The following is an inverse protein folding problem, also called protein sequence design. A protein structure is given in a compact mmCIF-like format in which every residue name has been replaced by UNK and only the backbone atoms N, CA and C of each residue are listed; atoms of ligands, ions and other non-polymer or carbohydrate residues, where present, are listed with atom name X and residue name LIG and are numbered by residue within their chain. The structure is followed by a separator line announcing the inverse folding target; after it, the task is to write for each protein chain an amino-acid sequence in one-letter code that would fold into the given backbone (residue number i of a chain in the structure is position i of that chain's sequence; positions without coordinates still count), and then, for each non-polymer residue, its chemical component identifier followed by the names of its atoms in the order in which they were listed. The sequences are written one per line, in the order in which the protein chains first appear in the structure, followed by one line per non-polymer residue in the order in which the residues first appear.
data_IF_641158947954
#
_entry.id   IF_641158947954
#
_cell.length_a   1.000
_cell.length_b   1.000
_cell.length_c   1.000
_cell.angle_alpha   90.00
_cell.angle_beta   90.00
_cell.angle_gamma   90.00
#
_symmetry.space_group_name_H-M   'P 1'
#
loop_
_entity.id
_entity.type
_entity.pdbx_description
1 polymer ?
#
# COMPACT_ATOMS: atom_id res chain seq x y z
N UNK A 1 -19.64 18.55 -3.27
CA UNK A 1 -20.25 18.20 -2.23
C UNK A 1 -19.79 19.56 -1.61
N UNK A 2 -20.73 19.65 -0.29
CA UNK A 2 -20.72 21.09 0.32
C UNK A 2 -19.43 21.59 1.18
N UNK A 3 -19.02 20.32 1.49
CA UNK A 3 -18.01 20.64 2.61
C UNK A 3 -16.76 19.16 1.89
N UNK A 4 -16.05 19.64 2.00
CA UNK A 4 -14.40 18.60 1.48
C UNK A 4 -13.33 18.31 2.48
N UNK A 5 -13.17 17.12 3.02
CA UNK A 5 -12.19 17.05 4.16
C UNK A 5 -11.11 15.85 3.30
N UNK A 6 -9.90 16.14 3.38
CA UNK A 6 -8.88 15.61 2.77
C UNK A 6 -7.56 15.76 4.07
N UNK A 7 -7.08 14.06 4.28
CA UNK A 7 -6.14 13.72 5.34
C UNK A 7 -5.26 12.89 4.56
N UNK A 8 -3.58 13.41 5.05
CA UNK A 8 -2.71 13.05 4.47
C UNK A 8 -2.47 14.10 2.81
N UNK A 9 -2.31 15.21 2.66
CA UNK A 9 -2.45 16.19 1.72
C UNK A 9 -1.09 15.99 0.97
N UNK A 10 -0.16 16.33 1.79
CA UNK A 10 1.12 15.87 1.21
C UNK A 10 1.36 14.61 -0.06
N UNK A 11 0.59 13.22 0.39
CA UNK A 11 1.32 12.53 -0.33
C UNK A 11 -0.23 11.86 -1.52
N UNK A 12 -0.82 13.27 -1.57
CA UNK A 12 -1.52 13.67 -2.96
C UNK A 12 -0.40 13.61 -3.89
N UNK A 13 -1.14 12.94 -5.23
CA UNK A 13 -0.40 12.98 -6.54
C UNK A 13 -1.13 14.79 -7.52
N UNK A 14 -0.85 14.52 -7.92
CA UNK A 14 -1.29 15.41 -9.51
C UNK A 14 -2.88 15.60 -9.95
N UNK A 15 -2.68 14.14 -9.96
CA UNK A 15 -4.52 13.82 -10.60
C UNK A 15 -5.60 13.53 -9.40
N UNK A 16 -5.17 13.29 -7.95
CA UNK A 16 -5.97 13.28 -6.87
C UNK A 16 -5.98 15.33 -6.27
N UNK A 17 -4.54 15.38 -6.91
CA UNK A 17 -5.55 17.28 -6.53
C UNK A 17 -6.32 17.68 -7.37
N UNK A 18 -6.18 17.70 -8.94
CA UNK A 18 -6.87 17.96 -9.78
C UNK A 18 -8.56 17.53 -9.61
N UNK A 19 -8.82 16.25 -9.25
CA UNK A 19 -10.15 15.80 -8.63
C UNK A 19 -10.29 16.25 -7.34
N UNK A 20 -10.04 16.42 -6.55
CA UNK A 20 -9.92 17.96 -5.26
C UNK A 20 -10.31 18.77 -5.65
N UNK A 21 -9.84 19.62 -6.41
CA UNK A 21 -9.96 21.20 -7.11
C UNK A 21 -11.57 21.15 -7.73
N UNK A 22 -11.14 20.02 -8.50
CA UNK A 22 -12.58 20.09 -9.47
C UNK A 22 -14.25 19.84 -8.59
N UNK A 23 -13.81 18.77 -7.65
CA UNK A 23 -14.87 18.59 -6.69
C UNK A 23 -15.15 19.31 -5.61
N UNK A 24 -14.53 20.21 -5.66
CA UNK A 24 -14.42 21.71 -4.72
C UNK A 24 -15.15 22.59 -5.36
N UNK A 25 -14.72 22.89 -6.61
CA UNK A 25 -15.32 23.62 -7.83
C UNK A 25 -15.12 25.36 -6.84
N UNK A 26 -16.62 26.22 -7.37
CA UNK A 26 -16.25 27.50 -7.20
C UNK A 26 -16.64 27.53 -5.74
N UNK A 27 -17.09 26.97 -4.98
CA UNK A 27 -17.47 27.03 -3.79
C UNK A 27 -16.47 27.13 -2.87
N UNK A 28 -15.30 26.36 -2.94
CA UNK A 28 -14.05 26.05 -2.12
C UNK A 28 -13.61 25.89 -0.76
N UNK A 29 -15.19 24.93 -0.13
CA UNK A 29 -15.19 24.78 1.42
C UNK A 29 -14.18 23.46 0.96
N UNK A 30 -12.86 23.11 1.33
CA UNK A 30 -12.07 22.37 1.26
C UNK A 30 -11.38 22.66 2.51
N UNK A 31 -11.06 21.72 3.36
CA UNK A 31 -10.17 21.40 4.83
C UNK A 31 -9.15 20.31 4.54
N UNK A 32 -8.09 20.93 4.13
CA UNK A 32 -6.93 19.76 3.81
C UNK A 32 -6.18 20.13 5.19
N UNK A 33 -5.44 18.55 5.18
CA UNK A 33 -4.21 18.41 6.74
C UNK A 33 -3.33 17.39 5.91
N UNK A 34 -2.43 18.05 6.56
CA UNK A 34 -0.88 17.40 6.25
C UNK A 34 0.56 18.35 6.66
N UNK A 35 1.48 16.67 6.73
CA UNK A 35 2.53 17.31 6.73
C UNK A 35 3.64 17.37 6.05
N UNK A 36 4.44 18.29 5.14
CA UNK A 36 5.23 18.03 4.04
C UNK A 36 6.17 17.39 4.83
N UNK A 37 7.18 17.62 5.73
CA UNK A 37 8.36 16.47 6.82
C UNK A 37 7.83 14.81 6.43
N UNK A 38 6.48 14.80 6.72
CA UNK A 38 5.85 13.47 6.10
C UNK A 38 6.01 12.66 4.87
N UNK A 39 5.67 13.64 3.99
CA UNK A 39 6.01 13.01 2.38
C UNK A 39 6.89 12.01 2.00
N UNK A 40 6.52 10.67 2.37
CA UNK A 40 7.39 9.48 2.03
C UNK A 40 6.76 8.91 0.65
N UNK A 41 6.10 9.37 -0.21
CA UNK A 41 5.52 8.61 -1.31
C UNK A 41 5.86 8.90 -2.68
N UNK A 42 6.35 9.54 -2.56
CA UNK A 42 7.22 10.98 -4.05
C UNK A 42 7.86 9.89 -5.04
N UNK A 43 7.71 8.70 -4.88
CA UNK A 43 8.33 7.36 -5.55
C UNK A 43 6.88 7.17 -6.10
N UNK A 44 5.89 7.06 -6.39
CA UNK A 44 4.26 7.12 -6.38
C UNK A 44 3.28 8.17 -6.67
N UNK A 45 4.44 9.33 -7.30
CA UNK A 45 4.13 10.25 -7.84
C UNK A 45 3.37 11.42 -6.89
N UNK A 46 3.38 11.34 -5.59
CA UNK A 46 3.13 12.33 -5.12
C UNK A 46 4.30 13.42 -4.70
N UNK A 47 3.20 14.61 -4.84
CA UNK A 47 4.22 16.03 -4.85
C UNK A 47 3.93 16.46 -3.58
N UNK A 48 4.43 16.43 -2.54
CA UNK A 48 4.92 17.42 -1.69
C UNK A 48 4.67 19.45 -1.30
N UNK A 49 5.08 19.73 -2.86
CA UNK A 49 4.39 21.23 -3.47
C UNK A 49 3.42 21.22 -3.24
N UNK A 50 2.00 20.14 -3.33
CA UNK A 50 0.60 19.83 -3.06
C UNK A 50 0.02 21.11 -2.11
N UNK A 51 1.09 21.12 -0.70
CA UNK A 51 0.80 22.13 0.12
C UNK A 51 1.11 23.07 -0.06
N UNK A 52 2.02 23.98 -0.88
CA UNK A 52 2.34 24.74 -1.91
C UNK A 52 1.45 25.87 -2.31
N UNK A 53 1.17 24.49 -3.44
CA UNK A 53 0.22 24.92 -4.31
C UNK A 53 -1.59 24.88 -4.07
N UNK A 54 -1.66 24.71 -2.99
CA UNK A 54 -2.70 25.04 -2.22
C UNK A 54 -3.11 26.28 -1.56
N UNK A 55 -1.97 26.60 -1.10
CA UNK A 55 -2.44 28.46 -1.11
C UNK A 55 -2.04 29.25 -1.64
N UNK A 56 -1.43 28.98 -3.19
CA UNK A 56 -1.51 29.51 -4.19
C UNK A 56 -3.15 29.73 -4.97
N UNK A 57 -3.33 28.67 -5.18
CA UNK A 57 -5.35 27.92 -5.86
C UNK A 57 -5.93 28.35 -4.59
N UNK A 58 -5.24 28.54 -3.77
CA UNK A 58 -6.64 28.92 -2.50
C UNK A 58 -5.63 30.21 -1.25
N UNK A 59 -5.90 31.30 -2.20
CA UNK A 59 -5.11 32.43 -1.62
C UNK A 59 -5.56 32.99 -0.32
N UNK A 60 -7.51 33.01 -0.16
CA UNK A 60 -8.09 33.42 1.47
C UNK A 60 -8.22 31.88 2.27
N UNK A 61 -7.62 31.06 1.93
CA UNK A 61 -7.64 29.70 2.95
C UNK A 61 -6.95 30.69 4.35
N UNK A 62 -7.70 29.91 5.39
CA UNK A 62 -7.24 30.25 6.56
C UNK A 62 -6.21 28.97 7.04
N UNK A 63 -4.56 29.22 7.05
CA UNK A 63 -3.73 28.01 7.48
C UNK A 63 -3.71 27.97 9.44
N UNK A 64 -4.21 26.93 9.89
CA UNK A 64 -3.63 26.61 11.41
C UNK A 64 -2.48 25.85 11.37
N UNK A 65 -1.71 25.85 11.91
CA UNK A 65 -0.50 25.18 12.46
C UNK A 65 -0.63 24.45 13.60
N UNK A 66 -0.28 23.12 13.72
CA UNK A 66 -0.58 22.56 15.22
C UNK A 66 1.14 22.22 15.55
N UNK A 67 1.29 22.86 16.66
CA UNK A 67 2.75 22.97 17.16
C UNK A 67 2.92 21.74 18.55
N UNK A 68 1.80 21.62 19.16
CA UNK A 68 1.63 20.79 20.20
C UNK A 68 1.65 19.17 19.58
N UNK A 69 2.45 18.74 19.87
CA UNK A 69 2.39 17.62 20.07
C UNK A 69 2.23 16.38 21.15
N UNK A 70 1.45 15.67 21.21
CA UNK A 70 0.55 15.03 22.40
C UNK A 70 0.78 13.11 22.17
N UNK A 71 1.92 12.64 21.00
CA UNK A 71 2.24 11.33 20.85
C UNK A 71 3.56 11.30 21.77
N UNK A 72 4.37 11.65 21.43
CA UNK A 72 5.87 11.47 22.24
C UNK A 72 6.31 11.88 23.06
N UNK A 73 7.19 11.87 23.88
CA UNK A 73 8.14 12.42 24.93
C UNK A 73 8.59 13.78 24.57
N UNK A 74 9.52 14.54 24.84
CA UNK A 74 10.30 15.62 24.20
C UNK A 74 11.55 14.84 24.16
N UNK A 75 12.53 13.90 24.70
CA UNK A 75 13.71 13.02 23.65
C UNK A 75 13.38 12.66 22.58
N UNK A 76 12.28 12.05 22.26
CA UNK A 76 11.84 11.67 20.67
C UNK A 76 11.68 12.45 20.17
N UNK A 77 10.73 13.59 20.66
CA UNK A 77 10.51 15.17 19.52
C UNK A 77 12.16 16.11 19.29
N UNK A 78 12.96 15.93 20.69
CA UNK A 78 14.30 16.33 20.23
C UNK A 78 14.94 15.88 19.11
N UNK A 79 15.14 14.59 18.72
CA UNK A 79 15.54 13.47 18.15
C UNK A 79 15.34 13.66 16.70
N UNK A 80 13.69 13.59 16.87
CA UNK A 80 12.96 14.36 15.33
C UNK A 80 13.41 15.27 14.95
N UNK A 81 13.61 16.34 15.74
CA UNK A 81 13.27 17.44 15.11
C UNK A 81 15.21 17.98 15.08
N UNK A 82 16.16 17.21 15.51
CA UNK A 82 17.15 17.51 15.04
C UNK A 82 17.97 16.29 13.70
N UNK A 83 16.88 15.62 13.58
CA UNK A 83 17.18 15.55 11.78
C UNK A 83 16.74 16.01 11.46
N UNK A 84 15.03 16.39 11.08
CA UNK A 84 14.86 16.94 10.23
C UNK A 84 15.04 18.08 9.85
N UNK A 85 15.89 19.20 10.85
CA UNK A 85 16.48 20.22 10.48
C UNK A 85 17.38 20.29 9.05
N UNK A 86 18.51 19.19 8.87
CA UNK A 86 19.30 19.37 7.91
C UNK A 86 18.25 19.14 6.48
N UNK A 87 16.52 19.05 6.33
CA UNK A 87 16.40 19.55 5.22
C UNK A 87 16.11 21.08 4.79
N UNK A 88 16.61 21.43 3.84
CA UNK A 88 16.26 22.54 3.14
C UNK A 88 15.03 22.98 2.76
N UNK A 89 14.54 22.47 2.01
CA UNK A 89 13.16 23.00 1.52
C UNK A 89 12.02 22.29 2.44
N UNK A 90 11.64 22.84 3.76
CA UNK A 90 10.54 23.14 4.59
C UNK A 90 10.24 24.24 4.75
N UNK A 91 9.28 24.21 5.59
CA UNK A 91 8.63 25.03 6.28
C UNK A 91 8.80 25.68 7.56
N UNK A 92 9.24 26.50 8.36
CA UNK A 92 10.28 26.22 9.92
C UNK A 92 8.76 25.73 10.82
N UNK A 93 8.76 25.21 11.14
CA UNK A 93 7.78 24.52 12.14
C UNK A 93 8.56 23.75 13.42
N UNK A 94 8.65 24.00 15.28
CA UNK A 94 9.22 23.59 16.07
C UNK A 94 8.01 22.96 16.46
N UNK A 95 7.63 21.49 16.92
CA UNK A 95 6.74 20.61 17.93
C UNK A 95 7.57 20.55 19.14
N UNK A 96 6.67 20.62 20.13
CA UNK A 96 6.98 20.53 21.69
C UNK A 96 6.03 19.88 22.07
N UNK A 97 6.38 19.18 23.15
CA UNK A 97 5.07 18.42 24.01
C UNK A 97 4.54 19.36 25.53
N UNK A 98 3.99 18.62 26.09
CA UNK A 98 3.64 19.01 27.58
C UNK A 98 4.22 17.57 28.07
N UNK A 99 4.62 16.43 27.79
CA UNK A 99 4.79 15.15 28.05
C UNK A 99 6.19 15.39 28.83
N UNK A 100 5.92 14.81 30.20
CA UNK A 100 7.15 14.99 30.85
C UNK A 100 7.70 13.33 30.48
N UNK A 101 9.30 13.24 30.80
CA UNK A 101 9.65 11.91 30.87
C UNK A 101 9.89 11.10 29.47
N UNK A 102 9.98 9.90 29.77
CA UNK A 102 10.27 8.95 28.60
C UNK A 102 11.76 8.36 28.50
N UNK A 103 11.65 7.10 27.86
CA UNK A 103 12.67 6.04 28.07
C UNK A 103 13.95 7.13 27.28
N UNK A 104 15.30 6.89 27.31
CA UNK A 104 16.17 7.67 26.41
C UNK A 104 16.43 6.67 25.09
N UNK A 105 16.54 7.21 24.21
CA UNK A 105 16.57 6.35 22.85
C UNK A 105 17.88 5.57 23.16
N UNK A 106 17.87 4.06 22.60
CA UNK A 106 19.26 3.71 22.57
C UNK A 106 19.14 3.31 21.38
N UNK A 107 21.05 3.39 20.93
CA UNK A 107 21.68 2.79 19.34
C UNK A 107 22.87 1.60 19.91
N UNK A 108 21.95 0.63 19.14
CA UNK A 108 22.48 -0.84 19.53
C UNK A 108 23.20 -1.15 17.87
N UNK A 109 24.54 -1.62 17.91
CA UNK A 109 25.18 -2.06 16.91
C UNK A 109 25.61 -3.63 17.02
N UNK A 110 24.56 -4.67 15.98
CA UNK A 110 25.16 -6.02 15.83
C UNK A 110 26.03 -6.04 14.94
N UNK A 111 26.94 -7.46 15.36
CA UNK A 111 28.11 -7.59 14.28
C UNK A 111 27.04 -8.08 12.55
N UNK A 112 25.91 -8.51 13.01
CA UNK A 112 25.08 -8.78 12.00
C UNK A 112 23.57 -9.39 11.80
N UNK A 113 23.07 -9.45 10.88
CA UNK A 113 21.33 -9.59 10.79
C UNK A 113 20.46 -10.52 11.86
N UNK A 114 21.16 -11.34 11.98
CA UNK A 114 21.11 -12.65 13.10
C UNK A 114 20.81 -12.23 14.24
N UNK A 115 21.90 -11.55 15.27
CA UNK A 115 22.08 -10.78 16.06
C UNK A 115 21.13 -9.84 16.16
N UNK A 116 21.21 -9.08 15.23
CA UNK A 116 19.99 -7.57 15.18
C UNK A 116 18.66 -8.30 15.61
N UNK A 117 18.05 -9.38 15.22
CA UNK A 117 17.10 -9.97 15.19
C UNK A 117 17.10 -10.30 16.42
N UNK A 118 18.19 -11.25 17.13
CA UNK A 118 17.84 -11.41 18.66
C UNK A 118 18.08 -10.09 19.53
N UNK A 119 18.53 -9.23 19.03
CA UNK A 119 18.83 -8.39 20.39
C UNK A 119 17.43 -7.50 20.51
N UNK A 120 16.55 -7.52 19.38
CA UNK A 120 15.21 -6.80 19.36
C UNK A 120 14.52 -7.29 19.54
N UNK A 121 14.33 -8.75 19.76
CA UNK A 121 13.72 -9.73 20.36
C UNK A 121 14.01 -9.70 22.14
N UNK A 122 15.50 -9.71 22.41
CA UNK A 122 15.93 -9.93 23.63
C UNK A 122 15.17 -8.33 24.28
N UNK A 123 15.50 -7.45 23.82
CA UNK A 123 14.68 -6.52 24.46
C UNK A 123 12.82 -6.17 24.31
N UNK A 124 12.48 -6.72 23.73
CA UNK A 124 11.13 -7.09 23.61
C UNK A 124 10.73 -7.54 24.61
N UNK A 125 11.15 -8.95 25.11
CA UNK A 125 11.17 -9.93 26.00
C UNK A 125 11.48 -9.05 27.58
N UNK A 126 12.34 -8.76 27.48
CA UNK A 126 13.04 -7.81 28.56
C UNK A 126 12.22 -6.82 29.14
N UNK A 127 11.99 -5.98 28.30
CA UNK A 127 10.36 -4.88 28.86
C UNK A 127 9.29 -6.06 28.70
N UNK A 128 8.55 -6.24 28.18
CA UNK A 128 7.86 -7.06 28.61
C UNK A 128 7.57 -7.86 30.42
N UNK A 129 8.99 -8.72 30.48
CA UNK A 129 9.13 -9.55 31.51
C UNK A 129 9.21 -8.28 32.62
N UNK A 130 9.63 -6.80 32.59
CA UNK A 130 9.64 -6.18 33.71
C UNK A 130 8.14 -5.60 33.76
N UNK A 131 7.39 -5.79 32.87
CA UNK A 131 5.78 -5.34 32.90
C UNK A 131 5.79 -3.87 32.32
N UNK A 132 6.80 -3.03 31.77
CA UNK A 132 6.98 -1.76 31.49
C UNK A 132 5.80 -1.38 29.77
N UNK A 133 5.88 -2.66 29.22
CA UNK A 133 5.12 -2.58 27.77
C UNK A 133 4.47 -3.95 27.84
N UNK A 134 3.48 -4.34 26.91
CA UNK A 134 2.90 -5.66 26.19
C UNK A 134 3.22 -5.90 24.86
N UNK A 135 3.10 -6.83 24.70
CA UNK A 135 4.28 -7.50 23.17
C UNK A 135 3.24 -6.66 21.99
N UNK A 136 1.84 -6.61 22.09
CA UNK A 136 0.93 -5.23 21.34
C UNK A 136 1.37 -3.83 21.36
N UNK A 137 2.13 -3.58 22.25
CA UNK A 137 2.72 -1.97 22.30
C UNK A 137 4.06 -1.64 21.30
N UNK A 138 4.45 -3.04 20.94
CA UNK A 138 5.87 -3.13 20.25
C UNK A 138 5.60 -2.56 18.71
N UNK A 139 6.79 -2.00 18.39
CA UNK A 139 6.56 -2.25 16.36
C UNK A 139 7.91 -1.90 15.93
N UNK A 140 8.01 -3.05 15.45
CA UNK A 140 9.54 -3.13 14.51
C UNK A 140 9.81 -2.82 13.31
N UNK A 141 10.04 -1.53 13.03
CA UNK A 141 9.63 -0.64 11.45
C UNK A 141 11.53 -0.83 10.76
N UNK A 142 11.41 -1.21 9.50
CA UNK A 142 12.54 -1.70 8.75
C UNK A 142 12.57 -0.57 7.37
N UNK A 143 13.33 -0.79 6.50
CA UNK A 143 13.59 0.34 5.51
C UNK A 143 12.93 -0.58 4.22
N UNK A 144 13.01 -2.13 4.05
CA UNK A 144 13.10 -2.82 2.99
C UNK A 144 11.99 -3.94 3.75
N UNK A 145 10.94 -5.28 2.61
CA UNK A 145 10.83 -5.87 2.93
C UNK A 145 11.56 -7.19 3.57
N UNK A 146 12.57 -7.30 2.79
CA UNK A 146 13.96 -8.29 2.57
C UNK A 146 14.66 -8.63 4.37
N UNK A 147 14.52 -6.89 4.45
CA UNK A 147 14.65 -7.16 6.09
C UNK A 147 14.14 -8.13 6.95
N UNK A 148 12.75 -8.04 6.71
CA UNK A 148 11.63 -8.44 7.79
C UNK A 148 12.23 -9.93 8.07
N UNK A 149 12.71 -10.82 7.45
CA UNK A 149 13.38 -12.11 7.56
C UNK A 149 13.97 -12.64 8.34
N UNK A 150 15.47 -12.29 8.68
CA UNK A 150 15.86 -12.68 9.94
C UNK A 150 15.66 -11.56 11.18
N UNK A 151 14.69 -11.05 11.18
CA UNK A 151 14.03 -10.59 12.36
C UNK A 151 12.69 -11.43 12.87
N UNK A 152 11.67 -11.99 11.64
CA UNK A 152 10.39 -13.07 11.77
C UNK A 152 11.37 -14.61 12.61
N UNK A 153 12.88 -14.95 11.91
CA UNK A 153 13.22 -15.96 12.24
C UNK A 153 13.62 -15.59 13.74
N UNK A 154 14.20 -14.96 14.31
CA UNK A 154 14.57 -14.58 16.08
C UNK A 154 13.51 -14.72 16.72
N UNK A 155 11.76 -13.85 16.39
CA UNK A 155 10.62 -14.19 16.55
C UNK A 155 10.19 -15.54 16.68
N UNK A 156 10.70 -16.27 15.60
CA UNK A 156 10.09 -18.01 15.52
C UNK A 156 11.22 -18.47 16.37
N UNK A 157 12.53 -18.64 16.17
CA UNK A 157 13.29 -19.43 17.35
C UNK A 157 12.80 -19.15 18.74
N UNK A 158 12.93 -17.93 19.12
CA UNK A 158 12.38 -17.49 20.77
C UNK A 158 11.20 -17.50 21.20
N UNK A 159 9.82 -17.98 20.31
CA UNK A 159 8.87 -18.54 20.36
C UNK A 159 8.10 -17.13 20.68
N UNK A 160 8.96 -16.01 20.58
CA UNK A 160 7.37 -14.95 20.19
C UNK A 160 6.30 -14.64 19.41
N UNK A 161 5.55 -14.26 20.31
CA UNK A 161 4.11 -14.30 19.03
C UNK A 161 4.52 -12.94 18.38
N UNK A 162 4.66 -12.81 16.83
CA UNK A 162 4.51 -11.06 16.13
C UNK A 162 3.78 -11.23 14.86
N UNK A 163 3.09 -9.54 14.24
CA UNK A 163 2.22 -9.94 13.66
C UNK A 163 3.16 -9.39 12.19
N UNK A 164 3.85 -9.65 10.78
CA UNK A 164 3.68 -9.00 9.36
C UNK A 164 2.63 -8.10 9.17
N UNK A 165 3.17 -7.05 9.16
CA UNK A 165 2.23 -5.88 8.13
C UNK A 165 2.53 -5.69 6.82
N UNK A 166 1.95 -6.17 6.11
CA UNK A 166 2.56 -5.70 4.48
C UNK A 166 3.37 -7.43 4.18
N UNK A 167 2.59 -8.19 4.91
CA UNK A 167 3.38 -10.08 4.28
C UNK A 167 2.51 -9.89 2.48
N UNK A 168 2.60 -11.02 2.19
CA UNK A 168 2.18 -11.71 1.05
C UNK A 168 0.27 -11.35 1.13
N UNK A 169 -0.35 -10.40 0.31
CA UNK A 169 -1.48 -10.02 0.60
C UNK A 169 -2.29 -11.14 0.15
N UNK A 170 -3.51 -10.65 1.04
CA UNK A 170 -4.44 -11.85 1.39
C UNK A 170 -4.79 -12.34 -0.63
N UNK A 171 -5.18 -11.17 -1.32
CA UNK A 171 -5.54 -11.26 -2.21
C UNK A 171 -4.91 -12.11 -3.42
N UNK A 172 -3.50 -11.61 -3.05
CA UNK A 172 -2.17 -11.96 -3.80
C UNK A 172 -1.71 -13.37 -3.80
N UNK A 173 -2.32 -14.69 -2.90
CA UNK A 173 -2.79 -15.90 -2.74
C UNK A 173 -2.83 -16.31 -4.50
N UNK A 174 -2.37 -17.54 -4.74
CA UNK A 174 -2.90 -18.42 -6.10
C UNK A 174 -4.60 -18.29 -5.94
N UNK A 175 -5.13 -19.41 -4.95
CA UNK A 175 -6.15 -19.80 -4.67
C UNK A 175 -7.41 -18.42 -4.57
N UNK A 176 -7.28 -17.44 -3.71
CA UNK A 176 -7.66 -16.01 -3.48
C UNK A 176 -7.76 -15.45 -4.94
N UNK A 177 -6.38 -15.14 -5.71
CA UNK A 177 -6.76 -14.84 -7.13
C UNK A 177 -7.64 -15.66 -8.34
N UNK A 178 -7.77 -17.11 -7.79
CA UNK A 178 -8.32 -17.92 -8.79
C UNK A 178 -10.14 -17.75 -8.08
N UNK A 179 -10.43 -17.57 -7.33
CA UNK A 179 -12.03 -17.79 -7.06
C UNK A 179 -12.22 -16.19 -7.41
N UNK A 180 -11.85 -15.30 -7.27
CA UNK A 180 -11.94 -14.10 -7.80
C UNK A 180 -12.00 -13.61 -9.01
N UNK A 181 -11.09 -14.57 -9.92
CA UNK A 181 -11.11 -14.25 -11.34
C UNK A 181 -12.54 -15.15 -11.52
N UNK A 182 -12.68 -16.05 -11.24
CA UNK A 182 -14.22 -16.76 -10.99
C UNK A 182 -15.22 -15.85 -11.30
N UNK A 183 -15.32 -15.16 -9.87
CA UNK A 183 -16.70 -14.08 -9.77
C UNK A 183 -16.63 -12.99 -10.95
N UNK A 184 -15.07 -12.81 -10.74
CA UNK A 184 -15.02 -11.48 -11.94
C UNK A 184 -15.46 -11.65 -13.49
N UNK A 185 -15.47 -13.32 -13.75
CA UNK A 185 -15.88 -13.52 -15.48
C UNK A 185 -17.61 -13.72 -14.93
N UNK A 186 -18.09 -14.09 -14.21
CA UNK A 186 -19.37 -14.43 -13.65
C UNK A 186 -20.03 -12.88 -13.67
N UNK A 187 -19.81 -12.32 -13.13
CA UNK A 187 -19.92 -10.61 -13.29
C UNK A 187 -19.90 -9.55 -14.52
N UNK A 188 -18.89 -9.84 -14.83
CA UNK A 188 -18.45 -9.25 -16.16
C UNK A 188 -17.57 -10.31 -17.07
N UNK A 189 -18.34 -11.30 -18.11
CA UNK A 189 -17.43 -11.87 -19.10
C UNK A 189 -16.51 -11.77 -20.08
N UNK A 190 -16.32 -10.46 -19.64
CA UNK A 190 -15.28 -9.49 -21.09
C UNK A 190 -14.24 -8.98 -20.61
N UNK A 191 -13.89 -9.89 -18.69
CA UNK A 191 -12.79 -10.30 -17.93
C UNK A 191 -11.57 -10.93 -18.59
N UNK A 192 -11.31 -10.75 -19.49
CA UNK A 192 -10.22 -11.80 -20.41
C UNK A 192 -9.07 -12.13 -19.72
N UNK A 193 -8.69 -11.59 -18.55
CA UNK A 193 -7.31 -11.77 -17.53
C UNK A 193 -7.81 -12.79 -16.58
N UNK A 194 -9.35 -12.29 -16.36
CA UNK A 194 -9.61 -13.44 -15.77
C UNK A 194 -9.86 -14.60 -16.13
N UNK A 195 -10.72 -14.45 -17.31
CA UNK A 195 -10.88 -16.20 -17.72
C UNK A 195 -9.56 -17.29 -18.54
N UNK A 196 -8.68 -15.81 -18.85
CA UNK A 196 -7.49 -16.55 -19.06
C UNK A 196 -6.52 -17.12 -18.29
N UNK A 197 -6.84 -16.55 -17.07
CA UNK A 197 -6.68 -17.33 -15.60
C UNK A 197 -6.95 -18.64 -15.34
N UNK A 198 -8.39 -18.55 -15.26
CA UNK A 198 -9.26 -19.33 -15.08
C UNK A 198 -9.55 -20.62 -15.69
N UNK A 199 -9.14 -20.76 -16.54
CA UNK A 199 -10.13 -21.09 -18.15
C UNK A 199 -9.19 -22.80 -17.83
N UNK A 200 -8.62 -23.21 -17.05
CA UNK A 200 -8.24 -24.37 -16.91
C UNK A 200 -7.56 -24.88 -15.58
N UNK A 201 -8.37 -23.98 -14.73
CA UNK A 201 -8.36 -23.97 -12.87
C UNK A 201 -10.05 -23.81 -12.61
N UNK A 202 -10.18 -25.30 -12.14
CA UNK A 202 -9.36 -26.91 -12.22
C UNK A 202 -8.95 -27.31 -13.86
N UNK A 203 -8.22 -28.65 -13.54
CA UNK A 203 -7.95 -29.12 -15.26
C UNK A 203 -9.17 -29.05 -15.39
N UNK A 204 -9.38 -28.52 -17.09
CA UNK A 204 -9.75 -29.27 -17.57
C UNK A 204 -9.63 -29.82 -19.09
N UNK A 205 -8.34 -30.54 -19.01
CA UNK A 205 -7.78 -30.41 -20.35
C UNK A 205 -7.42 -29.48 -21.82
N UNK A 206 -7.59 -28.27 -20.67
CA UNK A 206 -7.49 -26.99 -21.92
C UNK A 206 -6.16 -26.88 -21.62
N UNK A 207 -5.21 -26.89 -22.99
CA UNK A 207 -3.54 -26.75 -22.99
C UNK A 207 -3.32 -25.22 -23.30
N UNK A 208 -2.02 -24.82 -23.31
CA UNK A 208 -1.65 -23.76 -23.96
C UNK A 208 -1.60 -23.46 -25.39
N UNK A 209 -1.87 -24.30 -25.68
CA UNK A 209 -2.21 -24.62 -27.40
C UNK A 209 -3.20 -23.75 -27.60
N UNK A 210 -4.36 -24.70 -27.18
CA UNK A 210 -5.47 -24.77 -27.34
C UNK A 210 -6.00 -22.70 -27.18
N UNK A 211 -5.52 -22.49 -25.68
CA UNK A 211 -5.39 -21.26 -25.63
C UNK A 211 -5.13 -20.24 -26.27
N UNK A 212 -3.88 -20.31 -26.95
CA UNK A 212 -3.03 -19.36 -27.90
C UNK A 212 -3.94 -19.55 -28.89
N UNK A 213 -4.69 -20.42 -29.86
CA UNK A 213 -5.71 -20.34 -30.47
C UNK A 213 -6.79 -19.89 -30.30
N UNK A 214 -7.44 -20.33 -29.08
CA UNK A 214 -8.83 -18.95 -29.57
C UNK A 214 -7.96 -17.47 -28.93
N UNK A 215 -6.81 -17.12 -28.67
CA UNK A 215 -6.92 -15.57 -27.82
C UNK A 215 -6.40 -14.70 -29.56
N UNK A 216 -5.67 -15.75 -30.84
CA UNK A 216 -5.24 -15.52 -31.65
C UNK A 216 -6.56 -15.73 -32.58
N UNK A 217 -7.69 -16.02 -32.82
CA UNK A 217 -8.97 -16.21 -33.37
C UNK A 217 -9.77 -14.81 -33.08
N UNK A 218 -9.71 -15.27 -31.86
CA UNK A 218 -10.65 -13.93 -31.04
C UNK A 218 -10.40 -12.51 -31.28
N UNK A 219 -8.56 -12.61 -31.29
CA UNK A 219 -7.96 -11.05 -31.81
C UNK A 219 -8.40 -10.58 -33.41
N UNK A 220 -8.78 -11.99 -34.00
CA UNK A 220 -8.53 -11.53 -35.29
C UNK A 220 -9.67 -10.76 -35.77
N UNK A 221 -10.79 -12.08 -34.92
CA UNK A 221 -12.70 -10.92 -34.71
C UNK A 221 -12.45 -10.07 -34.78
N UNK A 222 -11.73 -9.35 -33.48
CA UNK A 222 -12.32 -8.12 -32.54
C UNK A 222 -13.11 -8.89 -31.79
N UNK A 223 -13.06 -9.66 -31.37
CA UNK A 223 -14.36 -9.99 -30.18
C UNK A 223 -13.19 -10.73 -28.60
N UNK A 224 -13.84 -10.16 -27.81
CA UNK A 224 -13.56 -10.94 -26.38
C UNK A 224 -13.30 -11.86 -26.56
N UNK A 225 -12.51 -12.75 -25.87
CA UNK A 225 -12.49 -14.94 -25.72
C UNK A 225 -13.51 -14.93 -25.53
N UNK A 226 -14.51 -14.36 -24.09
CA UNK A 226 -16.10 -15.31 -24.03
C UNK A 226 -16.90 -15.05 -25.15
N UNK A 227 -17.04 -13.97 -25.54
CA UNK A 227 -17.80 -14.03 -27.04
C UNK A 227 -17.00 -15.23 -27.95
N UNK A 228 -16.20 -15.24 -28.62
CA UNK A 228 -15.63 -16.00 -28.70
C UNK A 228 -15.97 -17.55 -28.65
N UNK A 229 -16.14 -18.16 -27.40
CA UNK A 229 -16.46 -19.41 -27.05
C UNK A 229 -18.00 -19.41 -27.23
N UNK A 230 -18.62 -18.60 -26.77
CA UNK A 230 -20.34 -18.39 -27.24
C UNK A 230 -20.18 -18.69 -28.74
N UNK A 231 -19.49 -18.25 -29.78
CA UNK A 231 -19.73 -18.30 -31.35
C UNK A 231 -19.19 -20.12 -31.42
N UNK A 232 -17.67 -20.50 -30.86
CA UNK A 232 -17.68 -21.86 -31.10
C UNK A 232 -19.06 -22.61 -30.10
N UNK A 233 -19.68 -22.39 -29.16
CA UNK A 233 -21.20 -23.32 -28.78
C UNK A 233 -22.27 -23.39 -29.95
N UNK A 234 -22.01 -22.07 -30.81
CA UNK A 234 -23.40 -22.16 -31.76
C UNK A 234 -22.82 -22.64 -32.83
N UNK A 235 -21.80 -22.63 -33.24
CA UNK A 235 -21.11 -23.26 -34.53
C UNK A 235 -20.85 -24.38 -34.17
N UNK A 236 -21.48 -25.34 -34.40
CA UNK A 236 -21.75 -27.23 -34.29
C UNK A 236 -21.13 -27.37 -35.30
N UNK A 237 -20.90 -26.95 -37.07
CA UNK A 237 -20.62 -27.19 -38.12
C UNK A 237 -19.28 -27.07 -37.92
N UNK A 238 -18.49 -26.77 -37.09
CA UNK A 238 -16.67 -26.26 -37.34
C UNK A 238 -16.46 -25.66 -38.55
N UNK A 239 -17.15 -25.00 -39.27
CA UNK A 239 -16.63 -23.96 -40.04
C UNK A 239 -15.58 -23.12 -39.93
N UNK A 240 -16.43 -22.37 -39.11
CA UNK A 240 -15.06 -21.17 -39.15
C UNK A 240 -14.57 -21.46 -37.57
N UNK A 241 -14.32 -22.50 -37.11
CA UNK A 241 -13.78 -22.62 -35.47
C UNK A 241 -11.98 -22.91 -35.92
N UNK A 242 -11.34 -22.38 -35.18
CA UNK A 242 -10.04 -22.15 -35.47
C UNK A 242 -9.67 -23.67 -34.70
N UNK A 243 -10.24 -25.12 -34.39
CA UNK A 243 -10.06 -25.91 -34.00
C UNK A 243 -10.43 -27.02 -35.16
N UNK A 244 -9.62 -28.05 -35.41
CA UNK A 244 -9.56 -29.16 -35.98
C UNK A 244 -10.57 -29.67 -35.36
N UNK A 245 -11.38 -30.25 -36.11
CA UNK A 245 -12.31 -31.34 -35.62
C UNK A 245 -11.50 -32.48 -35.61
N UNK A 246 -11.80 -33.42 -34.33
CA UNK A 246 -11.08 -34.66 -34.05
C UNK A 246 -12.06 -35.77 -34.37
#
# INVERSE_FOLDING_TARGET
YPFILVDEWQDTNMAQYELVKLLAGNRANLFVVGDEDQSIYRFRGADYRNVARFREDYPHARVVMLERNYRSSQTILDIANAVIARNVHRHPKRLFTERDGGPQTVVLEAYNEQEEGDMVVSEIRRLVAQGEVQLGDCAVMYRTNAQSRPIEDAFVRRGVPYKLVGATRFYERREIKDVLAYLRVLHNPYDGVGLMRIINVPPRAIGQKTVGTLMQWSGEMGLPAYAALQLLLEDEGGASAPFAAR
#
